data_IF_461340039104
#
_entry.id   IF_461340039104
#
_cell.length_a   1.000
_cell.length_b   1.000
_cell.length_c   1.000
_cell.angle_alpha   90.00
_cell.angle_beta   90.00
_cell.angle_gamma   90.00
#
_symmetry.space_group_name_H-M   'P 1'
#
loop_
_entity.id
_entity.type
_entity.pdbx_description
1 polymer ?
#
# COMPACT_ATOMS: atom_id res chain seq x y z
N UNK A 1 16.32 -12.92 18.69
CA UNK A 1 15.11 -13.53 18.83
C UNK A 1 13.85 -12.94 18.59
N UNK A 2 13.58 -12.51 20.01
CA UNK A 2 12.76 -11.25 20.15
C UNK A 2 12.55 -10.20 19.28
N UNK A 3 13.30 -9.59 18.88
CA UNK A 3 13.29 -8.15 17.81
C UNK A 3 12.58 -8.92 16.65
N UNK A 4 13.44 -9.65 15.76
CA UNK A 4 12.48 -10.14 14.56
C UNK A 4 11.35 -11.38 14.26
N UNK A 5 10.60 -11.53 15.39
CA UNK A 5 9.27 -12.00 16.27
C UNK A 5 8.43 -10.32 15.64
N UNK A 6 9.05 -9.55 17.09
CA UNK A 6 7.83 -7.98 16.85
C UNK A 6 8.13 -7.23 15.73
N UNK A 7 9.11 -7.60 14.78
CA UNK A 7 9.05 -7.00 13.93
C UNK A 7 8.40 -7.60 12.33
N UNK A 8 8.37 -9.15 12.85
CA UNK A 8 6.93 -10.00 11.71
C UNK A 8 5.98 -9.42 12.12
N UNK A 9 5.42 -9.45 13.26
CA UNK A 9 4.22 -9.11 13.65
C UNK A 9 3.69 -7.87 13.04
N UNK A 10 4.60 -6.64 13.28
CA UNK A 10 4.35 -5.12 13.03
C UNK A 10 3.89 -5.22 11.74
N UNK A 11 4.89 -6.00 11.15
CA UNK A 11 5.06 -5.56 9.05
C UNK A 11 3.36 -6.70 8.84
N UNK A 12 3.00 -7.65 9.30
CA UNK A 12 1.37 -8.11 9.32
C UNK A 12 0.29 -7.40 9.70
N UNK A 13 0.95 -6.48 10.39
CA UNK A 13 -0.64 -5.72 11.10
C UNK A 13 -0.43 -4.27 9.93
N UNK A 14 0.45 -4.11 9.60
CA UNK A 14 0.57 -3.25 8.37
C UNK A 14 0.03 -3.60 6.97
N UNK A 15 0.12 -4.76 6.94
CA UNK A 15 -0.53 -5.27 5.34
C UNK A 15 -2.43 -5.40 5.60
N UNK A 16 -2.39 -6.22 6.50
CA UNK A 16 -4.07 -5.98 7.20
C UNK A 16 -4.41 -4.80 6.55
N UNK A 17 -3.82 -3.67 7.35
CA UNK A 17 -4.52 -2.26 7.16
C UNK A 17 -4.03 -2.06 6.11
N UNK A 18 -3.31 -2.22 5.53
CA UNK A 18 -3.25 -1.84 4.02
C UNK A 18 -4.03 -1.96 2.97
N UNK A 19 -5.02 -3.50 3.48
CA UNK A 19 -5.81 -4.06 2.43
C UNK A 19 -7.25 -3.58 2.81
N UNK A 20 -7.07 -3.15 3.88
CA UNK A 20 -8.74 -2.32 5.50
C UNK A 20 -8.56 -1.05 4.26
N UNK A 21 -7.73 -0.66 3.85
CA UNK A 21 -7.64 0.90 3.33
C UNK A 21 -7.90 0.78 1.62
N UNK A 22 -7.34 -0.06 1.07
CA UNK A 22 -8.34 -0.93 -0.32
C UNK A 22 -9.10 -0.53 0.02
N UNK A 23 -10.06 -1.25 0.81
CA UNK A 23 -11.46 -1.94 0.65
C UNK A 23 -12.53 -0.79 1.04
N UNK A 24 -11.87 0.58 1.43
CA UNK A 24 -11.85 1.67 1.62
C UNK A 24 -12.55 2.91 0.94
N UNK A 25 -11.87 2.97 0.09
CA UNK A 25 -11.13 3.84 -1.48
C UNK A 25 -12.62 3.93 -1.96
N UNK A 26 -13.33 4.83 -2.04
CA UNK A 26 -13.98 4.90 -2.91
C UNK A 26 -14.11 5.75 -4.53
N UNK A 27 -12.02 6.56 -4.25
CA UNK A 27 -11.95 7.04 -5.05
C UNK A 27 -10.88 6.39 -6.39
N UNK A 28 -10.65 6.12 -7.52
CA UNK A 28 -10.24 5.22 -8.13
C UNK A 28 -8.55 5.55 -7.67
N UNK A 29 -7.89 7.16 -7.64
CA UNK A 29 -6.83 7.79 -7.62
C UNK A 29 -6.15 7.16 -5.97
N UNK A 30 -7.39 7.11 -5.03
CA UNK A 30 -6.22 7.05 -3.91
C UNK A 30 -6.47 5.08 -3.61
N UNK A 31 -7.32 4.80 -4.32
CA UNK A 31 -6.93 2.38 -4.17
C UNK A 31 -5.75 2.87 -5.31
N UNK A 32 -5.13 3.72 -6.02
CA UNK A 32 -3.54 3.24 -6.53
C UNK A 32 -2.47 3.45 -5.67
N UNK A 33 -3.05 4.52 -4.76
CA UNK A 33 -1.77 4.64 -3.40
C UNK A 33 -1.85 3.86 -2.39
N UNK A 34 -3.12 3.66 -2.03
CA UNK A 34 -3.29 1.98 -1.26
C UNK A 34 -2.46 1.07 -1.97
N UNK A 35 -2.60 0.40 -3.33
CA UNK A 35 -2.02 -0.60 -3.65
C UNK A 35 -0.42 -0.55 -4.01
N UNK A 36 -0.01 0.94 -3.88
CA UNK A 36 1.73 0.74 -3.65
C UNK A 36 2.24 0.62 -2.09
N UNK A 37 1.07 0.98 -1.17
CA UNK A 37 1.16 0.57 0.30
C UNK A 37 1.16 -0.79 0.31
N UNK A 38 0.04 -1.80 -0.15
CA UNK A 38 0.30 -3.27 0.19
C UNK A 38 1.27 -3.95 -0.35
N UNK A 39 1.60 -3.57 -1.58
CA UNK A 39 2.75 -4.02 -2.65
C UNK A 39 3.65 -4.18 -1.71
N UNK A 40 4.55 -2.88 -1.41
CA UNK A 40 5.41 -2.54 -0.37
C UNK A 40 5.22 -3.25 0.64
N UNK A 41 4.84 -3.23 1.99
CA UNK A 41 4.51 -3.93 3.01
C UNK A 41 4.91 -5.41 1.95
N UNK A 42 4.04 -5.79 1.35
CA UNK A 42 4.30 -7.44 1.15
C UNK A 42 5.63 -7.82 0.67
N UNK A 43 6.33 -7.02 0.19
CA UNK A 43 7.69 -7.29 -0.35
C UNK A 43 8.76 -7.23 0.61
N UNK A 44 8.56 -6.40 1.64
CA UNK A 44 8.86 -6.81 2.87
C UNK A 44 8.75 -7.87 3.76
N UNK A 45 7.55 -8.17 3.74
CA UNK A 45 7.26 -9.68 4.35
C UNK A 45 8.18 -10.80 3.59
N UNK A 46 8.01 -10.66 2.39
CA UNK A 46 8.67 -11.78 1.97
C UNK A 46 9.90 -11.81 1.64
N UNK A 47 10.68 -10.61 1.72
CA UNK A 47 12.10 -10.34 2.26
C UNK A 47 12.43 -11.14 3.62
N UNK A 48 11.90 -10.47 4.80
CA UNK A 48 12.14 -11.23 5.77
C UNK A 48 11.68 -12.37 5.83
N UNK A 49 11.41 -13.42 5.42
CA UNK A 49 11.11 -15.12 5.49
C UNK A 49 12.17 -15.49 4.08
N UNK A 50 12.77 -14.55 3.57
CA UNK A 50 14.14 -15.14 2.76
C UNK A 50 14.14 -15.67 1.46
N UNK A 51 12.89 -14.97 1.15
CA UNK A 51 12.51 -15.41 -0.45
C UNK A 51 12.59 -13.99 -1.57
N UNK A 52 13.48 -13.57 -1.56
CA UNK A 52 13.99 -12.54 -2.36
C UNK A 52 13.72 -12.50 -3.86
N UNK A 53 14.13 -13.73 -4.71
CA UNK A 53 13.35 -13.60 -6.24
C UNK A 53 12.38 -13.71 -5.84
N UNK A 54 11.09 -13.92 -5.74
CA UNK A 54 9.58 -14.24 -5.26
C UNK A 54 9.02 -12.54 -5.26
N UNK A 55 9.84 -12.04 -3.98
CA UNK A 55 9.75 -10.40 -3.72
C UNK A 55 9.90 -9.82 -4.79
N UNK A 56 11.09 -10.36 -5.73
CA UNK A 56 11.73 -8.90 -7.00
C UNK A 56 10.61 -8.92 -8.04
N UNK A 57 9.96 -9.72 -8.50
CA UNK A 57 9.14 -10.36 -9.69
C UNK A 57 8.00 -9.84 -8.93
N UNK A 58 7.39 -10.06 -8.18
CA UNK A 58 6.53 -8.79 -7.34
C UNK A 58 5.90 -7.66 -7.27
N UNK A 59 7.39 -7.09 -7.23
CA UNK A 59 7.94 -5.47 -7.09
C UNK A 59 7.87 -5.59 -8.65
N UNK A 60 8.14 -6.03 -9.33
CA UNK A 60 8.46 -5.27 -10.47
C UNK A 60 7.16 -5.66 -11.64
N UNK A 61 6.56 -6.47 -11.46
CA UNK A 61 5.04 -6.89 -12.25
C UNK A 61 4.12 -5.73 -11.57
N UNK A 62 4.02 -6.12 -10.13
CA UNK A 62 2.64 -5.46 -9.09
C UNK A 62 3.38 -4.08 -9.59
N UNK A 63 3.93 -3.43 -8.62
CA UNK A 63 4.53 -2.09 -8.70
C UNK A 63 5.02 -1.08 -10.00
N UNK A 64 5.62 -2.13 -10.80
CA UNK A 64 5.95 -1.70 -11.81
C UNK A 64 5.14 -1.77 -13.43
N UNK A 65 4.67 -2.76 -13.33
CA UNK A 65 3.46 -2.86 -14.24
C UNK A 65 2.23 -2.05 -14.22
N UNK A 66 1.43 -3.22 -13.01
CA UNK A 66 0.19 -3.12 -12.83
C UNK A 66 -0.08 -1.30 -11.98
N UNK A 67 0.32 -1.33 -11.21
CA UNK A 67 0.52 0.07 -10.66
C UNK A 67 0.28 1.25 -11.91
N UNK A 68 1.55 1.05 -12.71
CA UNK A 68 1.40 2.34 -13.75
C UNK A 68 0.66 1.98 -14.92
N UNK A 69 -0.04 1.31 -15.35
CA UNK A 69 -1.28 1.41 -15.96
C UNK A 69 -2.67 1.33 -15.51
N UNK A 70 -2.48 1.08 -14.16
CA UNK A 70 -3.38 2.01 -13.43
C UNK A 70 -3.77 3.41 -13.46
N UNK A 71 -2.60 3.77 -13.03
CA UNK A 71 -2.49 5.23 -13.12
C UNK A 71 -2.52 5.80 -14.19
N UNK A 72 -2.11 5.13 -15.14
CA UNK A 72 -2.38 5.91 -16.31
C UNK A 72 -4.22 6.21 -16.74
N UNK A 73 -4.76 5.03 -16.40
CA UNK A 73 -6.13 5.03 -16.58
C UNK A 73 -6.84 6.19 -16.21
N UNK A 74 -6.55 6.11 -15.01
CA UNK A 74 -7.32 7.13 -13.63
C UNK A 74 -7.15 8.67 -14.19
N UNK A 75 -5.48 8.70 -14.60
CA UNK A 75 -4.96 10.23 -15.27
C UNK A 75 -5.91 10.70 -16.31
N UNK A 76 -6.44 9.42 -17.16
CA UNK A 76 -7.19 9.94 -18.68
C UNK A 76 -8.72 10.22 -18.23
N UNK A 77 -9.40 9.50 -17.42
CA UNK A 77 -10.31 9.77 -16.42
C UNK A 77 -10.57 11.51 -15.36
N UNK A 78 -9.42 11.44 -15.03
CA UNK A 78 -9.00 12.63 -14.65
C UNK A 78 -9.39 13.97 -15.28
N UNK A 79 -8.88 14.47 -16.71
CA UNK A 79 -9.36 15.11 -16.79
C UNK A 79 -10.71 15.43 -17.86
N UNK A 80 -11.47 14.99 -17.01
CA UNK A 80 -13.07 15.13 -16.95
C UNK A 80 -13.49 15.27 -15.86
N UNK A 81 -13.09 15.76 -14.69
CA UNK A 81 -13.70 15.63 -13.60
C UNK A 81 -12.62 16.28 -12.42
N UNK A 82 -13.15 17.10 -11.84
CA UNK A 82 -12.46 18.36 -11.05
C UNK A 82 -13.05 17.15 -9.80
N UNK A 83 -12.06 16.55 -9.24
CA UNK A 83 -12.30 15.81 -7.45
C UNK A 83 -11.22 16.10 -6.45
N UNK A 84 -11.45 17.46 -5.93
CA UNK A 84 -11.15 17.49 -4.93
C UNK A 84 -10.57 16.36 -3.99
N UNK A 85 -9.61 17.30 -3.36
CA UNK A 85 -8.30 16.84 -2.07
C UNK A 85 -9.16 16.65 -1.26
N UNK A 86 -9.37 15.44 -0.32
CA UNK A 86 -10.09 14.85 0.27
C UNK A 86 -9.00 13.29 0.81
N UNK A 87 -8.22 13.34 0.07
CA UNK A 87 -7.17 12.27 0.30
C UNK A 87 -6.44 12.33 1.60
N UNK A 88 -5.86 13.89 1.47
CA UNK A 88 -4.94 13.76 3.14
C UNK A 88 -5.06 13.63 4.63
N UNK A 89 -6.98 13.53 4.59
CA UNK A 89 -7.37 13.16 5.84
C UNK A 89 -7.32 11.73 6.82
N UNK A 90 -7.15 10.79 5.46
CA UNK A 90 -7.09 9.51 5.71
C UNK A 90 -5.71 9.05 5.73
N UNK A 91 -4.69 9.66 5.62
CA UNK A 91 -3.37 9.16 5.57
C UNK A 91 -2.66 10.38 6.59
N UNK A 92 -3.35 11.03 7.21
CA UNK A 92 -2.97 11.69 8.34
C UNK A 92 -3.96 10.81 9.63
N UNK A 93 -4.75 10.03 9.53
CA UNK A 93 -5.36 9.56 10.84
C UNK A 93 -4.98 8.08 11.05
N UNK A 94 -4.02 7.36 9.65
CA UNK A 94 -3.87 6.39 9.60
C UNK A 94 -2.05 6.31 10.24
N UNK A 95 -1.62 7.38 9.97
CA UNK A 95 -0.16 7.53 10.60
C UNK A 95 -0.17 7.78 12.13
N UNK A 96 -1.43 8.84 12.43
CA UNK A 96 -1.63 8.67 14.05
C UNK A 96 -2.25 7.77 14.88
N UNK A 97 -2.87 6.76 14.18
CA UNK A 97 -3.71 5.40 14.57
C UNK A 97 -1.73 4.40 14.74
N UNK A 98 -1.37 4.57 13.90
CA UNK A 98 0.19 3.69 13.98
C UNK A 98 1.14 4.37 14.63
N UNK A 99 1.02 5.66 15.25
CA UNK A 99 1.91 5.73 16.43
C UNK A 99 1.71 5.95 17.22
N UNK A 100 0.17 5.70 17.70
CA UNK A 100 0.07 5.66 18.80
C UNK A 100 -0.32 4.14 19.43
N UNK A 101 -0.04 3.13 18.66
CA UNK A 101 -0.05 1.35 18.67
C UNK A 101 1.49 1.22 19.10
N UNK A 102 2.74 1.94 18.84
CA UNK A 102 3.64 2.11 19.43
C UNK A 102 4.31 2.30 20.72
#
# INVERSE_FOLDING_TARGET
MFVINYLFGFVLVFMIFSVIALGITSTPYQGVIALIGVSFFCCVLMVLLGRTFAALVMYIVYLGGLVVVFGYCVSVEKDKGDVGVSGFKYVVVFLVTSLVCL
#
